data_IF_354308920035
#
_entry.id   IF_354308920035
#
_cell.length_a   1.000
_cell.length_b   1.000
_cell.length_c   1.000
_cell.angle_alpha   90.00
_cell.angle_beta   90.00
_cell.angle_gamma   90.00
#
_symmetry.space_group_name_H-M   'P 1'
#
loop_
_entity.id
_entity.type
_entity.pdbx_description
1 polymer ?
#
# COMPACT_ATOMS: atom_id res chain seq x y z
N UNK A 1 -6.99 -19.07 -8.79
CA UNK A 1 -7.62 -18.50 -9.64
C UNK A 1 -6.19 -17.95 -10.42
N UNK A 2 -6.18 -17.86 -11.48
CA UNK A 2 -5.02 -16.95 -12.65
C UNK A 2 -6.22 -16.00 -13.19
N UNK A 3 -5.74 -14.66 -12.62
CA UNK A 3 -6.55 -13.20 -12.90
C UNK A 3 -4.72 -12.56 -13.72
N UNK A 4 -5.20 -12.02 -14.64
CA UNK A 4 -3.83 -11.57 -15.46
C UNK A 4 -3.62 -10.19 -15.15
N UNK A 5 -4.58 -9.19 -14.10
CA UNK A 5 -4.69 -8.14 -13.54
C UNK A 5 -4.73 -8.35 -11.87
N UNK A 6 -3.70 -7.76 -11.39
CA UNK A 6 -4.10 -7.35 -9.93
C UNK A 6 -5.28 -6.33 -9.36
N UNK A 7 -5.33 -5.42 -10.91
CA UNK A 7 -6.23 -4.14 -10.86
C UNK A 7 -6.75 -4.06 -12.14
N UNK A 8 -7.72 -3.80 -11.95
CA UNK A 8 -8.68 -3.77 -13.24
C UNK A 8 -9.70 -2.61 -12.72
N UNK A 9 -9.62 -1.21 -12.73
CA UNK A 9 -10.28 -0.12 -12.95
C UNK A 9 -10.94 0.62 -13.76
N UNK A 10 -12.35 0.15 -14.55
CA UNK A 10 -13.18 1.02 -14.95
C UNK A 10 -14.27 1.71 -14.96
N UNK A 11 -14.10 3.04 -15.75
CA UNK A 11 -14.62 4.39 -15.61
C UNK A 11 -14.75 4.76 -14.46
N UNK A 12 -14.22 4.86 -12.95
CA UNK A 12 -13.94 4.96 -12.48
C UNK A 12 -13.92 6.54 -11.55
N UNK A 13 -14.97 6.77 -10.70
CA UNK A 13 -15.31 8.11 -10.40
C UNK A 13 -14.84 8.15 -8.65
N UNK A 14 -14.59 9.09 -8.11
CA UNK A 14 -14.50 9.45 -6.97
C UNK A 14 -14.92 10.73 -6.76
N UNK A 15 -15.75 11.14 -5.70
CA UNK A 15 -16.25 12.63 -4.95
C UNK A 15 -16.32 12.37 -3.21
N UNK A 16 -15.82 13.34 -2.85
CA UNK A 16 -15.84 12.92 -1.26
C UNK A 16 -16.56 14.42 -0.82
N UNK A 17 -17.15 14.23 0.24
CA UNK A 17 -18.04 15.37 0.81
C UNK A 17 -17.09 16.60 1.20
N UNK A 18 -17.08 17.44 0.74
CA UNK A 18 -15.78 18.76 1.69
C UNK A 18 -17.13 19.92 2.52
N UNK A 19 -16.18 20.56 3.04
CA UNK A 19 -16.94 21.56 3.75
C UNK A 19 -18.03 22.80 2.84
N UNK A 20 -18.14 22.60 1.67
CA UNK A 20 -18.43 23.26 0.92
C UNK A 20 -19.33 22.84 -0.06
N UNK A 21 -19.22 21.48 -0.23
CA UNK A 21 -20.13 20.49 -0.83
C UNK A 21 -19.30 19.21 -1.29
N UNK A 22 -20.04 18.28 -2.13
CA UNK A 22 -18.59 17.27 -2.97
C UNK A 22 -17.66 17.69 -3.87
N UNK A 23 -16.77 17.19 -3.41
CA UNK A 23 -15.15 17.24 -4.25
C UNK A 23 -15.53 16.39 -5.27
N UNK A 24 -14.66 16.47 -6.53
CA UNK A 24 -14.71 15.45 -6.99
C UNK A 24 -13.14 15.31 -7.25
N UNK A 25 -12.69 14.00 -6.79
CA UNK A 25 -10.80 14.18 -6.96
C UNK A 25 -10.49 12.89 -8.22
N UNK A 26 -11.50 11.90 -8.52
CA UNK A 26 -11.47 11.35 -9.71
C UNK A 26 -12.16 11.26 -11.04
N UNK A 27 -11.69 11.81 -11.61
CA UNK A 27 -12.71 11.06 -12.97
C UNK A 27 -12.23 10.40 -14.17
N UNK A 28 -13.25 9.64 -14.46
CA UNK A 28 -13.15 8.14 -15.77
C UNK A 28 -11.93 7.75 -15.48
N UNK A 29 -11.14 6.91 -14.48
CA UNK A 29 -9.82 6.34 -14.59
C UNK A 29 -10.37 4.92 -15.01
N UNK A 30 -9.52 4.66 -16.21
CA UNK A 30 -9.51 3.54 -16.62
C UNK A 30 -7.96 2.64 -16.20
N UNK A 31 -7.91 1.65 -15.54
CA UNK A 31 -6.39 1.30 -15.09
C UNK A 31 -6.22 -0.22 -15.25
N UNK A 32 -5.38 -0.57 -15.74
CA UNK A 32 -4.92 -1.85 -15.53
C UNK A 32 -3.45 -2.69 -15.37
N UNK A 33 -3.56 -3.00 -14.13
CA UNK A 33 -2.21 -3.45 -13.60
C UNK A 33 -1.99 -4.53 -13.52
N UNK A 34 -0.97 -5.23 -14.32
CA UNK A 34 -0.65 -6.28 -14.25
C UNK A 34 -0.06 -7.46 -13.05
N UNK A 35 -0.38 -8.60 -12.64
CA UNK A 35 -0.03 -9.32 -11.38
C UNK A 35 1.42 -8.97 -11.39
N UNK A 36 1.97 -9.39 -10.42
CA UNK A 36 3.33 -9.50 -10.06
C UNK A 36 4.29 -8.29 -10.48
N UNK A 37 3.75 -7.41 -10.81
CA UNK A 37 4.60 -6.28 -11.41
C UNK A 37 4.54 -5.08 -10.49
N UNK A 38 5.98 -3.87 -10.49
CA UNK A 38 5.69 -2.97 -9.99
C UNK A 38 5.41 -1.50 -10.59
N UNK A 39 4.22 -0.84 -10.14
CA UNK A 39 4.20 0.16 -10.09
C UNK A 39 3.71 1.57 -9.92
N UNK A 40 4.46 2.54 -10.54
CA UNK A 40 4.66 4.05 -9.64
C UNK A 40 3.42 4.67 -10.11
N UNK A 41 3.34 5.24 -9.26
CA UNK A 41 1.74 6.57 -9.45
C UNK A 41 2.12 7.99 -8.96
N UNK A 42 2.86 8.67 -10.02
CA UNK A 42 3.29 10.07 -9.40
C UNK A 42 2.41 11.26 -10.47
N UNK A 43 2.82 12.38 -9.99
CA UNK A 43 2.07 13.54 -10.04
C UNK A 43 2.38 14.28 -9.57
N UNK A 44 1.29 15.71 -9.57
CA UNK A 44 1.69 16.92 -8.35
C UNK A 44 0.93 16.49 -7.27
N UNK A 45 1.18 17.21 -5.59
CA UNK A 45 -0.11 17.35 -5.07
C UNK A 45 -1.24 17.63 -4.63
N UNK A 46 -2.52 17.05 -4.35
CA UNK A 46 -3.61 17.17 -4.48
C UNK A 46 -3.70 16.48 -5.95
N UNK A 47 -3.51 15.79 -7.03
CA UNK A 47 -3.84 15.30 -8.26
C UNK A 47 -4.62 13.97 -7.85
N UNK A 48 -4.94 13.29 -6.25
CA UNK A 48 -5.85 12.65 -6.07
C UNK A 48 -5.12 11.22 -6.34
N UNK A 49 -3.36 10.95 -5.78
CA UNK A 49 -2.80 10.22 -5.89
C UNK A 49 -3.15 8.66 -4.77
N UNK A 50 -3.21 9.30 -3.52
CA UNK A 50 -3.39 8.14 -2.54
C UNK A 50 -5.28 8.17 -2.05
N UNK A 51 -5.94 9.02 -2.88
CA UNK A 51 -7.34 8.40 -2.88
C UNK A 51 -7.46 7.45 -3.96
N UNK A 52 -6.54 7.77 -5.38
CA UNK A 52 -7.02 6.43 -6.06
C UNK A 52 -6.02 5.14 -5.56
N UNK A 53 -5.13 5.45 -4.49
CA UNK A 53 -4.37 4.52 -3.73
C UNK A 53 -5.43 3.52 -3.12
N UNK A 54 -6.36 4.48 -2.35
CA UNK A 54 -7.14 4.12 -1.35
C UNK A 54 -8.40 3.14 -1.76
N UNK A 55 -8.82 3.63 -3.15
CA UNK A 55 -10.06 3.00 -3.98
C UNK A 55 -9.48 1.55 -4.55
N UNK A 56 -8.17 2.01 -4.73
CA UNK A 56 -7.53 0.09 -5.01
C UNK A 56 -7.33 -0.86 -4.13
N UNK A 57 -6.92 -0.11 -3.11
CA UNK A 57 -7.06 -0.90 -1.72
C UNK A 57 -8.03 -1.20 -0.70
N UNK A 58 -9.45 -0.83 -1.17
CA UNK A 58 -10.70 -0.85 -0.90
C UNK A 58 -10.67 -0.19 0.52
N UNK A 59 -9.97 0.75 0.43
CA UNK A 59 -10.13 1.49 1.87
C UNK A 59 -11.02 3.16 1.80
N UNK A 60 -11.35 3.28 0.64
CA UNK A 60 -12.23 3.91 -0.03
C UNK A 60 -12.85 3.62 -0.87
N UNK A 61 -14.48 3.95 -1.15
CA UNK A 61 -15.57 3.23 -2.16
C UNK A 61 -15.47 3.88 -3.59
N UNK A 62 -15.40 4.09 -4.27
CA UNK A 62 -15.64 4.74 -5.42
C UNK A 62 -16.84 5.09 -5.60
N UNK A 63 -17.33 6.29 -5.72
CA UNK A 63 -18.54 7.02 -6.26
C UNK A 63 -19.21 6.08 -7.41
N UNK A 64 -18.38 5.85 -8.21
CA UNK A 64 -19.08 4.53 -9.37
C UNK A 64 -17.93 4.53 -10.12
N UNK A 65 -18.50 3.94 -11.17
CA UNK A 65 -17.64 2.68 -11.95
C UNK A 65 -16.97 1.43 -11.20
N UNK A 66 -16.11 0.98 -12.07
CA UNK A 66 -16.00 -1.00 -11.45
C UNK A 66 -14.16 -0.90 -10.98
N UNK A 67 -14.18 -1.43 -9.92
CA UNK A 67 -13.26 -1.45 -9.24
C UNK A 67 -12.80 -3.39 -9.03
N UNK A 68 -12.08 -3.78 -9.84
CA UNK A 68 -11.56 -5.68 -9.74
C UNK A 68 -10.11 -5.14 -9.12
N UNK A 69 -10.05 -6.19 -8.06
CA UNK A 69 -9.32 -6.26 -7.30
C UNK A 69 -8.47 -7.81 -6.77
N UNK A 70 -7.23 -8.27 -7.59
CA UNK A 70 -7.56 -9.72 -7.90
C UNK A 70 -8.20 -10.31 -8.14
N UNK A 71 -8.97 -10.28 -9.11
CA UNK A 71 -9.81 -10.86 -9.59
C UNK A 71 -11.33 -10.55 -9.04
N UNK A 72 -11.10 -10.07 -7.66
CA UNK A 72 -12.79 -9.85 -7.03
C UNK A 72 -13.49 -8.95 -7.56
N UNK A 73 -14.55 -8.19 -7.77
CA UNK A 73 -15.02 -7.26 -7.92
C UNK A 73 -15.60 -6.56 -6.65
N UNK A 74 -14.81 -5.36 -5.94
CA UNK A 74 -14.59 -4.62 -4.76
C UNK A 74 -15.84 -3.31 -4.96
N UNK A 75 -16.50 -3.32 -5.93
CA UNK A 75 -17.19 -2.12 -6.06
C UNK A 75 -18.43 -1.32 -5.32
N UNK A 76 -19.08 -2.54 -4.81
CA UNK A 76 -20.51 -2.80 -4.21
C UNK A 76 -20.08 -3.32 -3.03
N UNK A 77 -19.30 -3.66 -2.51
CA UNK A 77 -19.12 -4.41 -1.21
C UNK A 77 -19.02 -3.74 -0.05
N UNK A 78 -19.80 -4.49 1.06
CA UNK A 78 -19.58 -3.50 2.30
C UNK A 78 -18.28 -3.02 3.10
N UNK A 79 -18.08 -2.09 3.92
CA UNK A 79 -16.74 -2.27 4.61
C UNK A 79 -16.41 -3.67 5.43
N UNK A 80 -17.52 -4.10 5.78
CA UNK A 80 -17.10 -5.49 6.50
C UNK A 80 -16.66 -6.66 5.14
N UNK A 81 -17.34 -6.81 4.32
CA UNK A 81 -16.79 -7.67 2.91
C UNK A 81 -15.30 -6.76 2.68
N UNK A 82 -15.05 -5.38 2.40
CA UNK A 82 -13.73 -4.93 2.15
C UNK A 82 -12.51 -5.39 3.12
N UNK A 83 -12.94 -5.52 4.73
CA UNK A 83 -12.14 -5.35 5.75
C UNK A 83 -11.81 -7.72 5.43
N UNK A 84 -12.73 -8.55 5.41
CA UNK A 84 -12.47 -9.47 5.09
C UNK A 84 -11.74 -9.43 3.69
N UNK A 85 -11.53 -9.05 2.47
CA UNK A 85 -11.30 -9.38 1.51
C UNK A 85 -9.83 -8.54 1.61
N UNK A 86 -9.66 -7.34 2.21
CA UNK A 86 -8.13 -7.70 2.73
C UNK A 86 -7.14 -8.09 3.53
N UNK A 87 -7.46 -8.52 4.23
CA UNK A 87 -6.79 -9.53 5.08
C UNK A 87 -5.96 -10.91 4.62
N UNK A 88 -4.94 -10.82 4.81
CA UNK A 88 -3.58 -11.43 4.08
C UNK A 88 -3.44 -11.25 2.66
N UNK A 89 -4.32 -10.50 1.58
CA UNK A 89 -4.50 -10.60 0.77
C UNK A 89 -3.56 -8.88 0.40
N UNK A 90 -4.05 -7.82 1.07
CA UNK A 90 -3.49 -6.32 0.64
C UNK A 90 -2.65 -5.68 2.17
N UNK A 91 -1.09 -5.43 1.65
CA UNK A 91 -0.78 -5.01 2.38
C UNK A 91 -0.73 -3.63 2.29
N UNK A 92 -0.56 -2.38 2.80
CA UNK A 92 -0.36 -0.56 2.87
C UNK A 92 0.32 -0.46 3.88
N UNK A 93 1.22 0.57 2.99
CA UNK A 93 2.23 1.11 4.12
C UNK A 93 1.60 2.65 3.96
N UNK A 94 1.85 3.52 5.24
CA UNK A 94 1.44 4.64 4.79
C UNK A 94 2.59 5.87 5.46
N UNK A 95 2.34 6.97 4.73
CA UNK A 95 3.76 7.96 5.15
C UNK A 95 3.85 8.07 7.02
N UNK A 96 2.65 8.50 6.98
CA UNK A 96 2.53 8.57 9.22
C UNK A 96 2.51 6.87 9.65
N UNK A 97 3.12 6.16 8.80
CA UNK A 97 3.36 5.25 9.66
C UNK A 97 2.58 4.05 9.91
N UNK A 98 1.27 4.86 10.87
CA UNK A 98 -0.20 4.25 11.29
C UNK A 98 0.00 3.11 12.05
N UNK A 99 1.36 3.15 13.04
CA UNK A 99 1.41 2.14 14.33
C UNK A 99 0.03 2.27 15.06
N UNK A 100 -0.30 1.07 15.54
CA UNK A 100 -1.25 0.90 17.48
C UNK A 100 -0.03 1.76 18.53
N UNK A 101 -0.74 2.83 18.81
CA UNK A 101 0.79 3.28 19.67
C UNK A 101 0.42 2.89 21.10
N UNK A 102 -0.44 2.20 21.67
CA UNK A 102 -0.37 1.22 22.68
C UNK A 102 0.42 -0.64 22.66
N UNK A 103 0.59 -0.41 21.12
CA UNK A 103 1.31 -2.16 21.12
C UNK A 103 2.73 -1.94 20.79
N UNK A 104 3.52 -2.88 21.24
CA UNK A 104 4.78 -2.71 20.96
C UNK A 104 5.07 -3.34 19.56
N UNK A 105 6.36 -3.14 18.83
CA UNK A 105 6.75 -3.48 16.95
C UNK A 105 5.90 -4.69 16.82
N UNK A 106 6.99 -5.86 17.73
CA UNK A 106 6.30 -7.23 18.04
C UNK A 106 4.45 -6.95 17.72
N UNK A 107 3.72 -6.75 18.19
CA UNK A 107 2.30 -6.86 18.81
C UNK A 107 1.82 -5.83 17.10
N UNK A 108 2.18 -5.19 17.11
CA UNK A 108 1.62 -3.75 15.54
C UNK A 108 2.29 -4.73 14.66
N UNK A 109 3.30 -5.89 14.37
CA UNK A 109 3.14 -6.89 13.07
C UNK A 109 2.50 -8.13 13.28
N UNK A 110 2.35 -8.42 14.70
CA UNK A 110 1.39 -9.64 14.69
C UNK A 110 -0.18 -9.66 14.88
N UNK A 111 -0.08 -8.57 14.93
CA UNK A 111 -2.09 -8.19 14.50
C UNK A 111 -2.19 -8.16 13.36
N UNK A 112 -1.40 -8.23 12.38
CA UNK A 112 -1.92 -8.38 10.99
C UNK A 112 -1.57 -9.58 10.15
N UNK A 113 -0.69 -10.67 11.51
CA UNK A 113 -0.59 -12.03 11.18
C UNK A 113 -2.00 -12.93 11.83
N UNK A 114 -2.34 -12.28 12.88
CA UNK A 114 -3.77 -12.55 13.21
C UNK A 114 -4.67 -12.16 12.70
N UNK A 115 -4.68 -11.55 12.03
CA UNK A 115 -5.97 -10.91 11.14
C UNK A 115 -6.20 -12.06 9.90
N UNK A 116 -4.95 -12.11 9.63
CA UNK A 116 -5.09 -12.94 8.19
C UNK A 116 -5.19 -15.00 8.95
N UNK A 117 -5.14 -14.88 9.98
CA UNK A 117 -5.51 -16.14 10.56
C UNK A 117 -4.45 -17.12 10.96
N UNK A 118 -3.16 -16.92 10.85
CA UNK A 118 -2.20 -16.99 11.33
C UNK A 118 -2.20 -17.93 13.15
N UNK A 119 -2.33 -19.08 13.20
CA UNK A 119 -2.28 -19.45 14.42
C UNK A 119 -1.01 -18.83 15.91
N UNK A 120 0.00 -18.82 15.01
CA UNK A 120 1.15 -18.32 16.18
C UNK A 120 1.55 -17.17 15.55
N UNK A 121 1.42 -15.79 15.50
CA UNK A 121 1.58 -14.72 14.91
C UNK A 121 2.88 -13.99 15.11
N UNK A 122 3.17 -14.38 16.71
CA UNK A 122 4.43 -13.55 17.29
C UNK A 122 6.04 -14.11 16.67
N UNK A 123 5.58 -15.23 16.51
CA UNK A 123 7.55 -16.05 15.98
C UNK A 123 7.51 -15.42 14.74
N UNK A 124 6.71 -15.77 12.98
CA UNK A 124 6.99 -14.75 12.21
C UNK A 124 6.89 -13.06 12.16
N UNK A 125 6.08 -12.69 13.30
CA UNK A 125 6.59 -11.60 13.48
C UNK A 125 7.72 -11.19 13.78
N UNK A 126 8.33 -11.86 14.74
CA UNK A 126 9.65 -11.44 15.01
C UNK A 126 10.52 -11.88 13.85
N UNK A 127 10.73 -12.70 13.23
CA UNK A 127 11.57 -13.29 11.92
C UNK A 127 11.36 -11.83 10.99
N UNK A 128 9.77 -11.34 10.52
CA UNK A 128 9.99 -9.95 9.75
C UNK A 128 11.24 -9.15 10.29
N UNK A 129 11.00 -8.43 11.72
CA UNK A 129 11.58 -7.36 12.20
C UNK A 129 12.59 -7.92 12.02
N UNK A 130 13.00 -8.95 12.65
CA UNK A 130 14.60 -9.16 12.48
C UNK A 130 15.42 -9.29 11.21
N UNK A 131 14.44 -9.51 10.10
CA UNK A 131 15.24 -9.45 8.77
C UNK A 131 15.36 -7.78 8.41
N UNK A 132 14.52 -6.98 9.01
CA UNK A 132 14.57 -5.69 9.16
C UNK A 132 15.40 -4.86 9.81
N UNK A 133 16.44 -5.66 10.74
CA UNK A 133 17.55 -5.21 11.56
C UNK A 133 16.43 -4.51 13.41
N UNK A 134 15.25 -5.31 13.70
CA UNK A 134 14.61 -4.83 14.34
C UNK A 134 14.20 -5.49 15.49
N UNK A 135 15.71 -6.79 15.45
CA UNK A 135 15.65 -7.48 16.51
C UNK A 135 15.39 -7.01 18.13
N UNK A 136 16.29 -5.73 17.97
CA UNK A 136 16.46 -4.98 19.52
C UNK A 136 15.33 -4.67 19.87
N UNK A 137 14.39 -4.40 18.97
CA UNK A 137 13.20 -2.90 19.21
C UNK A 137 11.88 -3.98 19.18
N UNK A 138 11.79 -5.20 19.40
CA UNK A 138 10.34 -6.32 19.27
C UNK A 138 9.54 -5.80 20.62
N UNK A 139 9.82 -5.43 21.46
CA UNK A 139 9.42 -4.89 22.68
C UNK A 139 9.02 -3.41 23.15
N UNK A 140 9.59 -2.34 22.02
CA UNK A 140 9.46 -0.90 22.25
C UNK A 140 8.34 -0.55 21.67
N UNK A 141 7.95 0.51 22.60
CA UNK A 141 5.95 0.82 21.86
C UNK A 141 6.57 2.32 20.67
N UNK A 142 5.90 2.45 19.27
CA UNK A 142 6.59 3.48 18.73
C UNK A 142 7.07 4.56 18.74
N UNK A 143 6.66 5.33 20.26
CA UNK A 143 7.01 6.56 20.86
C UNK A 143 8.55 6.32 21.20
N UNK A 144 9.10 5.10 21.70
CA UNK A 144 10.20 4.77 21.87
C UNK A 144 11.18 4.83 20.66
N UNK A 145 10.63 4.68 19.36
CA UNK A 145 11.34 4.14 18.06
C UNK A 145 11.95 5.38 17.36
N UNK A 146 12.99 5.30 16.38
CA UNK A 146 12.80 6.68 16.13
C UNK A 146 11.60 6.56 14.85
N UNK A 147 12.01 7.99 13.66
CA UNK A 147 10.47 7.58 12.22
C UNK A 147 11.26 6.41 11.24
N UNK A 148 12.52 6.03 11.01
CA UNK A 148 12.62 5.08 10.05
C UNK A 148 12.87 3.67 10.59
N UNK A 149 12.82 3.16 12.20
CA UNK A 149 12.11 2.35 12.63
C UNK A 149 10.85 1.97 12.83
N UNK A 150 10.12 2.99 12.96
CA UNK A 150 8.53 2.78 12.74
C UNK A 150 8.27 2.50 11.35
N UNK A 151 8.71 3.31 10.43
CA UNK A 151 8.32 3.13 8.95
C UNK A 151 8.97 1.43 8.51
N UNK A 152 10.37 0.97 9.14
CA UNK A 152 10.33 -0.75 9.03
C UNK A 152 8.89 -1.55 9.81
N UNK A 153 9.03 -1.07 11.04
CA UNK A 153 7.65 -1.48 11.81
C UNK A 153 6.53 -2.04 10.86
N UNK A 154 6.18 -0.52 10.22
CA UNK A 154 5.10 -0.38 9.53
C UNK A 154 5.13 -1.24 7.93
N UNK A 155 6.31 -1.29 7.40
CA UNK A 155 6.87 -2.22 6.10
C UNK A 155 6.32 -3.85 6.37
N UNK A 156 6.84 -4.28 7.96
CA UNK A 156 6.93 -5.95 8.49
C UNK A 156 5.46 -5.77 8.33
N UNK A 157 4.60 -5.00 9.25
CA UNK A 157 3.45 -5.41 9.16
C UNK A 157 2.59 -5.44 8.31
N UNK A 158 2.91 -4.80 7.03
CA UNK A 158 2.13 -4.57 6.12
C UNK A 158 2.72 -5.76 5.25
N UNK A 159 3.83 -6.61 5.49
CA UNK A 159 4.43 -7.20 4.33
C UNK A 159 4.31 -9.11 5.34
N UNK A 160 3.93 -8.69 6.64
CA UNK A 160 4.21 -10.27 7.25
C UNK A 160 2.89 -11.22 6.42
N UNK A 161 1.62 -10.84 6.23
CA UNK A 161 1.13 -12.09 5.91
C UNK A 161 1.20 -12.77 4.51
N UNK A 162 2.72 -11.83 3.79
CA UNK A 162 2.79 -12.27 2.49
C UNK A 162 1.77 -12.04 1.70
N UNK A 163 1.62 -10.95 1.36
CA UNK A 163 0.27 -9.97 0.58
C UNK A 163 0.50 -10.37 -0.83
N UNK A 164 -0.45 -10.46 -1.88
CA UNK A 164 -0.53 -10.71 -3.00
C UNK A 164 -0.09 -9.26 -3.56
N UNK A 165 -0.40 -7.75 -3.17
CA UNK A 165 -0.88 -6.72 -3.38
C UNK A 165 0.00 -6.17 -2.32
N UNK A 166 0.67 -4.96 -2.42
CA UNK A 166 1.02 -4.00 -1.59
C UNK A 166 1.52 -2.94 -2.09
N UNK A 167 0.77 -1.63 -1.00
CA UNK A 167 0.51 -0.51 -1.72
C UNK A 167 1.40 0.30 -0.38
N UNK A 168 2.23 1.62 -1.16
CA UNK A 168 3.38 2.26 -0.28
C UNK A 168 3.31 3.77 -0.69
N UNK A 169 2.42 4.36 0.14
CA UNK A 169 2.01 5.96 -0.26
C UNK A 169 3.00 6.68 0.36
N UNK A 170 3.83 7.59 -0.03
CA UNK A 170 5.48 8.06 0.02
C UNK A 170 5.64 7.56 1.04
N UNK A 171 6.61 6.48 1.03
CA UNK A 171 7.03 5.75 2.29
C UNK A 171 8.51 5.96 3.09
N UNK A 172 8.92 7.04 1.74
CA UNK A 172 10.02 7.91 2.31
C UNK A 172 9.91 9.28 2.79
N UNK A 173 8.30 9.72 2.85
CA UNK A 173 8.57 11.16 2.96
C UNK A 173 8.58 12.60 4.17
N UNK A 174 8.94 11.14 5.50
CA UNK A 174 9.10 11.81 6.44
C UNK A 174 10.23 11.33 7.27
N UNK A 175 11.72 10.51 6.15
CA UNK A 175 12.51 10.52 6.44
C UNK A 175 13.76 10.83 5.81
N UNK A 176 14.91 11.02 6.47
CA UNK A 176 16.35 11.42 6.15
C UNK A 176 16.54 10.48 4.74
N UNK A 177 17.32 11.15 3.32
CA UNK A 177 17.96 10.02 2.42
C UNK A 177 18.11 8.98 2.52
N UNK A 178 19.69 8.57 3.53
CA UNK A 178 19.58 7.41 3.86
C UNK A 178 19.03 6.13 4.53
N UNK A 179 18.08 6.56 5.06
CA UNK A 179 17.19 5.90 5.65
C UNK A 179 16.24 5.72 4.74
N UNK A 180 15.23 6.57 3.90
CA UNK A 180 14.87 6.50 2.57
C UNK A 180 15.35 5.40 2.18
N UNK A 181 16.20 5.55 1.22
CA UNK A 181 17.27 4.53 0.60
C UNK A 181 17.01 2.92 1.06
N UNK A 182 17.42 2.91 2.65
CA UNK A 182 17.42 1.63 3.03
C UNK A 182 15.77 0.91 3.27
N UNK A 183 14.90 1.54 3.50
CA UNK A 183 13.49 1.47 3.34
C UNK A 183 12.89 0.79 2.16
N UNK A 184 13.51 1.99 0.81
CA UNK A 184 12.79 1.76 -0.49
C UNK A 184 13.78 0.02 -0.75
N UNK A 185 15.08 -0.01 -0.92
CA UNK A 185 15.58 -1.24 -0.62
C UNK A 185 14.78 -2.48 0.19
N UNK A 186 14.44 -2.16 0.96
CA UNK A 186 13.60 -3.30 1.88
C UNK A 186 12.10 -3.72 0.84
N UNK A 187 11.39 -2.50 0.66
CA UNK A 187 10.21 -2.77 0.13
C UNK A 187 10.50 -3.91 -1.08
N UNK A 188 11.53 -3.18 -1.78
CA UNK A 188 11.57 -3.95 -3.23
C UNK A 188 12.40 -5.33 -3.25
N UNK A 189 13.06 -5.38 -2.56
CA UNK A 189 13.53 -7.10 -1.85
C UNK A 189 12.17 -7.72 -1.67
N UNK A 190 11.66 -7.63 -0.63
CA UNK A 190 10.56 -8.23 0.10
C UNK A 190 9.66 -8.47 -0.71
N UNK A 191 9.44 -7.43 -1.55
CA UNK A 191 8.02 -7.74 -2.63
C UNK A 191 8.76 -8.75 -3.80
N UNK A 192 9.90 -8.44 -4.27
CA UNK A 192 10.57 -9.46 -5.12
C UNK A 192 10.87 -10.73 -4.86
N UNK A 193 11.03 -10.70 -3.66
CA UNK A 193 11.19 -12.50 -2.92
C UNK A 193 10.00 -13.39 -3.00
N UNK A 194 8.96 -12.14 -2.92
CA UNK A 194 7.56 -12.78 -2.88
C UNK A 194 7.07 -13.27 -4.84
N UNK A 195 7.30 -13.68 -5.22
CA UNK A 195 7.00 -13.92 -6.47
C UNK A 195 6.12 -13.15 -7.65
N UNK A 196 5.00 -13.44 -6.83
CA UNK A 196 3.51 -12.95 -7.43
C UNK A 196 3.42 -11.95 -6.94
N UNK A 197 4.01 -11.23 -5.69
CA UNK A 197 3.67 -9.89 -5.09
C UNK A 197 3.43 -8.75 -6.18
N UNK A 198 2.59 -7.81 -6.62
CA UNK A 198 2.06 -6.57 -7.00
C UNK A 198 2.45 -5.55 -5.96
N UNK A 199 2.96 -4.62 -6.76
CA UNK A 199 3.67 -3.40 -5.73
C UNK A 199 3.06 -2.02 -5.96
N UNK A 200 1.93 -1.15 -5.50
CA UNK A 200 1.69 -0.25 -6.23
C UNK A 200 2.72 1.24 -5.26
N UNK A 201 3.31 2.11 -6.04
CA UNK A 201 4.33 2.49 -5.15
C UNK A 201 3.65 4.11 -5.70
N UNK A 202 3.28 4.82 -4.39
CA UNK A 202 2.95 7.15 -4.73
C UNK A 202 3.62 7.17 -4.39
N UNK A 203 4.68 8.44 -5.37
CA UNK A 203 5.83 8.75 -4.89
C UNK A 203 5.94 10.17 -5.74
N UNK A 204 6.18 11.10 -5.17
CA UNK A 204 6.83 12.20 -6.06
C UNK A 204 8.45 12.57 -6.34
N UNK A 205 9.09 11.72 -6.11
CA UNK A 205 10.25 11.07 -6.20
C UNK A 205 10.50 10.20 -7.64
N UNK A 206 11.11 11.08 -8.53
CA UNK A 206 11.20 9.88 -9.70
C UNK A 206 12.69 9.38 -10.42
N UNK A 207 13.32 9.34 -9.49
CA UNK A 207 14.25 8.51 -9.51
C UNK A 207 14.55 6.90 -8.41
N UNK A 208 13.12 7.37 -7.74
CA UNK A 208 12.20 5.96 -7.25
C UNK A 208 11.38 5.50 -8.27
N UNK A 209 10.62 6.01 -8.77
CA UNK A 209 9.56 6.25 -9.68
C UNK A 209 10.56 5.51 -10.97
N UNK A 210 11.70 5.74 -11.08
CA UNK A 210 11.71 4.91 -12.12
C UNK A 210 12.94 3.71 -12.00
N UNK A 211 12.03 2.61 -10.80
CA UNK A 211 12.95 1.28 -10.53
C UNK A 211 11.38 0.45 -10.45
N UNK A 212 10.36 0.83 -10.60
CA UNK A 212 9.40 0.23 -10.79
C UNK A 212 9.00 0.10 -12.14
N UNK A 213 8.34 -1.24 -12.84
CA UNK A 213 8.24 -1.93 -14.01
C UNK A 213 7.75 -0.70 -15.09
N UNK A 214 6.47 0.21 -14.39
CA UNK A 214 5.76 0.95 -15.37
C UNK A 214 5.12 2.33 -14.18
N UNK A 215 5.50 3.64 -14.70
CA UNK A 215 4.92 4.67 -14.33
C UNK A 215 3.57 5.13 -14.71
N UNK A 216 2.80 5.45 -14.19
CA UNK A 216 1.44 6.35 -14.47
C UNK A 216 1.31 7.88 -13.72
N UNK A 217 1.33 8.48 -14.93
CA UNK A 217 1.53 10.05 -13.98
C UNK A 217 -0.44 10.77 -13.93
N UNK A 218 -1.04 10.80 -13.16
CA UNK A 218 -1.70 11.13 -12.53
C UNK A 218 -2.04 12.60 -12.24
N UNK A 219 -2.97 13.33 -12.76
CA UNK A 219 -3.12 15.00 -12.83
C UNK A 219 -4.72 15.63 -12.96
N UNK A 220 -4.92 15.78 -11.95
CA UNK A 220 -6.50 16.54 -11.74
C UNK A 220 -7.34 15.58 -11.90
N UNK A 221 -7.29 14.39 -11.23
CA UNK A 221 -7.51 12.78 -10.82
C UNK A 221 -7.88 12.51 -12.19
N UNK A 222 -7.00 12.30 -13.48
CA UNK A 222 -7.42 11.69 -14.32
C UNK A 222 -5.70 10.89 -14.81
N UNK A 223 -5.70 9.91 -15.46
CA UNK A 223 -4.37 9.30 -15.92
C UNK A 223 -4.11 10.14 -16.71
N UNK A 224 -2.79 10.84 -16.93
CA UNK A 224 -2.61 11.42 -18.46
C UNK A 224 -1.54 10.97 -19.10
N UNK A 225 -0.77 10.37 -18.89
CA UNK A 225 0.05 9.27 -19.61
C UNK A 225 0.79 7.82 -18.22
N UNK A 226 0.44 6.82 -19.52
CA UNK A 226 1.35 5.37 -18.48
C UNK A 226 2.47 5.37 -19.86
N UNK A 227 3.75 4.96 -19.14
CA UNK A 227 4.47 4.80 -19.97
C UNK A 227 5.28 3.19 -19.08
N UNK A 228 5.04 2.23 -20.06
CA UNK A 228 5.43 0.97 -19.72
C UNK A 228 4.68 0.02 -20.70
N UNK A 229 5.49 -0.87 -21.02
CA UNK A 229 4.81 -2.08 -21.46
C UNK A 229 4.41 -3.49 -20.99
#
# INVERSE_FOLDING_TARGET
>A
MDYKFAIDLQNVHLSLEGNAGPVDILHSIDLQITQGRSCALVGPSGSGKSSLLMVMAGLEQATSGRVTVLGEDISAMSEAELAQFRRGRVGVVFQSFHLIPSMTALQNVATALELAGEPNPFDPAREKLTALGLAHRCDHFPKQMSGGEQQRVALARALAPNPKLVFADEPTGNLDAATGASIVDSLFTLAHEQTDTTLILVTHDLELAQRCDRIIDLRDGKISESNGA
#
